data_IF_174637301209
#
_entry.id   IF_174637301209
#
_cell.length_a   1.000
_cell.length_b   1.000
_cell.length_c   1.000
_cell.angle_alpha   90.00
_cell.angle_beta   90.00
_cell.angle_gamma   90.00
#
_symmetry.space_group_name_H-M   'P 1'
#
loop_
_entity.id
_entity.type
_entity.pdbx_description
1 polymer ?
#
# COMPACT_ATOMS: atom_id res chain seq x y z
N UNK A 1 40.16 -65.53 39.16
CA UNK A 1 39.42 -63.98 39.00
C UNK A 1 39.58 -63.32 37.85
N UNK A 2 38.72 -63.00 36.79
CA UNK A 2 37.61 -62.89 35.80
C UNK A 2 37.94 -61.22 35.94
N UNK A 3 38.51 -60.20 35.70
CA UNK A 3 37.81 -58.88 35.76
C UNK A 3 36.81 -58.97 34.47
N UNK A 4 35.70 -58.17 34.56
CA UNK A 4 34.83 -57.91 33.51
C UNK A 4 35.12 -56.26 33.07
N UNK A 5 35.53 -56.15 31.91
CA UNK A 5 35.53 -54.64 31.50
C UNK A 5 34.34 -53.87 30.74
N UNK A 6 33.44 -53.00 31.73
CA UNK A 6 32.43 -52.41 31.01
C UNK A 6 32.80 -51.31 30.57
N UNK A 7 33.03 -51.42 28.71
CA UNK A 7 32.82 -50.08 27.31
C UNK A 7 31.38 -49.50 27.89
N UNK A 8 31.49 -48.15 28.86
CA UNK A 8 30.55 -47.14 28.26
C UNK A 8 30.54 -46.52 27.19
N UNK A 9 29.08 -47.22 26.05
CA UNK A 9 29.00 -46.40 24.54
C UNK A 9 28.30 -44.98 25.20
N UNK A 10 29.28 -43.90 25.26
CA UNK A 10 28.65 -42.48 24.93
C UNK A 10 27.53 -42.20 23.35
N UNK A 11 26.66 -42.69 24.05
CA UNK A 11 25.96 -41.96 22.34
C UNK A 11 25.63 -40.38 22.35
N UNK A 12 26.42 -39.62 21.43
CA UNK A 12 26.22 -38.44 21.60
C UNK A 12 24.77 -38.37 20.22
N UNK A 13 23.39 -37.97 21.26
CA UNK A 13 22.50 -37.36 20.46
C UNK A 13 22.70 -36.05 19.84
N UNK A 14 22.93 -35.58 18.71
CA UNK A 14 22.73 -34.84 17.54
C UNK A 14 21.30 -34.57 17.24
N UNK A 15 21.05 -33.48 18.39
CA UNK A 15 20.11 -32.63 18.58
C UNK A 15 20.23 -32.15 17.13
N UNK A 16 19.03 -32.22 15.87
CA UNK A 16 18.30 -31.13 14.27
C UNK A 16 18.91 -29.72 15.14
N UNK A 17 19.58 -29.35 14.50
CA UNK A 17 19.82 -27.78 14.49
C UNK A 17 18.24 -27.48 12.92
N UNK A 18 17.37 -27.43 13.79
CA UNK A 18 16.47 -26.64 12.49
C UNK A 18 16.64 -25.63 12.13
N UNK A 19 17.45 -25.21 11.19
CA UNK A 19 17.82 -24.15 10.58
C UNK A 19 16.00 -23.40 9.86
N UNK A 20 15.80 -22.24 10.67
CA UNK A 20 14.97 -21.28 10.22
C UNK A 20 15.40 -20.95 9.10
N UNK A 21 15.33 -21.20 7.74
CA UNK A 21 15.03 -20.38 6.64
C UNK A 21 14.73 -19.12 6.88
N UNK A 22 15.75 -18.40 6.52
CA UNK A 22 15.18 -16.67 6.37
C UNK A 22 14.08 -16.77 5.28
N UNK A 23 13.06 -16.54 5.42
CA UNK A 23 12.12 -15.96 4.78
C UNK A 23 12.22 -14.83 3.69
N UNK A 24 11.90 -15.45 3.04
CA UNK A 24 13.12 -14.48 1.23
C UNK A 24 11.77 -13.16 1.55
N UNK A 25 12.38 -12.40 1.15
CA UNK A 25 11.98 -10.85 1.26
C UNK A 25 11.09 -11.09 -0.06
N UNK A 26 10.15 -10.04 0.40
CA UNK A 26 8.75 -9.99 -0.32
C UNK A 26 9.22 -8.44 -1.04
N UNK A 27 9.17 -8.32 -1.80
CA UNK A 27 9.32 -7.35 -3.09
C UNK A 27 7.52 -7.05 -3.60
N UNK A 28 7.19 -5.69 -3.49
CA UNK A 28 5.98 -5.04 -3.77
C UNK A 28 5.95 -3.58 -4.59
N UNK A 29 4.93 -3.14 -5.51
CA UNK A 29 5.41 -2.17 -6.03
C UNK A 29 4.02 -1.26 -5.73
N UNK A 30 3.96 0.01 -5.04
CA UNK A 30 3.18 1.01 -5.07
C UNK A 30 2.88 1.74 -6.40
N UNK A 31 2.16 2.10 -7.16
CA UNK A 31 1.50 3.39 -7.87
C UNK A 31 0.33 4.22 -7.00
N UNK A 32 0.35 5.18 -7.87
CA UNK A 32 -0.87 5.72 -7.01
C UNK A 32 -1.01 6.72 -8.56
N UNK A 33 -2.13 7.66 -8.29
CA UNK A 33 -2.82 8.69 -8.47
C UNK A 33 -2.79 8.57 -10.37
N UNK A 34 -2.84 7.29 -10.91
CA UNK A 34 -3.38 7.02 -12.57
C UNK A 34 -4.11 8.56 -13.00
N UNK A 35 -5.23 8.48 -12.73
CA UNK A 35 -6.39 9.87 -12.48
C UNK A 35 -7.01 10.17 -13.82
N UNK A 36 -6.96 8.97 -14.71
CA UNK A 36 -7.29 8.93 -16.26
C UNK A 36 -8.20 10.58 -16.25
N UNK A 37 -7.56 11.47 -16.74
CA UNK A 37 -7.75 12.57 -17.29
C UNK A 37 -7.43 13.81 -17.03
N UNK A 38 -6.92 13.96 -15.92
CA UNK A 38 -5.95 15.04 -15.15
C UNK A 38 -5.42 16.08 -15.95
N UNK A 39 -4.59 15.97 -17.18
CA UNK A 39 -3.36 16.20 -17.89
C UNK A 39 -4.25 17.24 -18.32
N UNK A 40 -5.55 16.91 -18.84
CA UNK A 40 -6.41 17.71 -19.88
C UNK A 40 -7.51 17.93 -19.60
N UNK A 41 -7.67 18.21 -18.28
CA UNK A 41 -9.26 18.25 -17.46
C UNK A 41 -10.41 18.00 -18.54
N UNK A 42 -9.86 16.53 -18.40
CA UNK A 42 -10.79 15.59 -18.77
C UNK A 42 -11.56 15.84 -20.57
N UNK A 43 -10.50 16.30 -20.97
CA UNK A 43 -10.62 16.25 -22.64
C UNK A 43 -10.35 14.26 -22.99
N UNK A 44 -9.17 14.31 -22.68
CA UNK A 44 -8.48 12.65 -22.87
C UNK A 44 -7.65 12.59 -21.85
N UNK A 45 -7.37 11.40 -22.18
CA UNK A 45 -6.65 10.64 -21.30
C UNK A 45 -5.32 9.80 -22.00
N UNK A 46 -5.06 10.50 -23.04
CA UNK A 46 -3.82 9.88 -23.44
C UNK A 46 -2.23 9.78 -22.97
N UNK A 47 -2.33 10.86 -22.29
CA UNK A 47 -0.57 10.86 -21.47
C UNK A 47 -0.88 9.62 -20.59
N UNK A 48 -2.34 9.71 -19.49
CA UNK A 48 -1.95 8.73 -18.00
C UNK A 48 -2.28 7.47 -18.55
N UNK A 49 -3.31 7.24 -20.00
CA UNK A 49 -2.71 5.89 -20.88
C UNK A 49 -1.84 5.38 -20.84
N UNK A 50 -0.50 6.13 -21.84
CA UNK A 50 1.38 6.26 -22.19
C UNK A 50 1.95 5.27 -20.78
N UNK A 51 1.65 6.16 -19.56
CA UNK A 51 2.11 6.38 -18.39
C UNK A 51 2.18 5.12 -17.39
N UNK A 52 0.40 4.79 -17.92
CA UNK A 52 0.26 3.53 -16.81
C UNK A 52 0.44 2.32 -17.44
N UNK A 53 -0.08 2.24 -18.94
CA UNK A 53 0.63 0.82 -19.72
C UNK A 53 2.22 1.08 -19.72
N UNK A 54 3.11 1.97 -19.79
CA UNK A 54 4.44 1.84 -19.63
C UNK A 54 4.30 1.25 -18.05
N UNK A 55 4.08 1.57 -17.05
CA UNK A 55 4.18 1.25 -15.71
C UNK A 55 3.90 -0.48 -15.70
N UNK A 56 2.86 -0.66 -16.14
CA UNK A 56 2.22 -2.19 -16.15
C UNK A 56 3.38 -3.01 -16.67
N UNK A 57 3.45 -2.62 -17.99
CA UNK A 57 5.06 -3.02 -18.55
C UNK A 57 6.07 -4.00 -18.00
N UNK A 58 6.35 -2.27 -16.78
CA UNK A 58 7.48 -2.90 -16.44
C UNK A 58 7.32 -3.71 -15.13
N UNK A 59 6.16 -3.47 -14.41
CA UNK A 59 5.89 -4.46 -13.19
C UNK A 59 5.69 -6.15 -13.87
N UNK A 60 5.25 -6.09 -14.77
CA UNK A 60 5.18 -7.30 -15.52
C UNK A 60 6.38 -7.82 -15.81
N UNK A 61 7.45 -7.25 -15.66
CA UNK A 61 9.05 -7.25 -16.55
C UNK A 61 9.88 -7.22 -14.92
N UNK A 62 9.51 -6.83 -14.05
CA UNK A 62 9.90 -6.73 -12.56
C UNK A 62 9.42 -8.20 -11.77
N UNK A 63 7.92 -8.31 -12.06
CA UNK A 63 7.63 -9.57 -11.55
C UNK A 63 7.52 -9.49 -9.83
N UNK A 64 6.93 -8.41 -8.87
CA UNK A 64 6.80 -8.10 -7.69
C UNK A 64 5.68 -9.42 -7.39
N UNK A 65 5.89 -9.75 -5.67
CA UNK A 65 4.66 -10.45 -4.81
C UNK A 65 3.05 -10.17 -5.65
N UNK A 66 3.04 -8.23 -5.24
CA UNK A 66 1.52 -7.80 -5.30
C UNK A 66 1.92 -6.36 -6.22
N UNK A 67 1.07 -5.76 -6.40
CA UNK A 67 0.71 -4.53 -6.89
C UNK A 67 0.06 -3.76 -5.86
N UNK A 68 -0.13 -2.42 -5.40
CA UNK A 68 -1.25 -1.48 -5.11
C UNK A 68 -1.07 -0.18 -5.61
N UNK A 69 -2.45 -0.21 -5.98
CA UNK A 69 -2.76 1.26 -6.78
C UNK A 69 -3.52 2.01 -5.50
N UNK A 70 -2.80 3.51 -4.70
CA UNK A 70 -3.15 4.34 -3.95
C UNK A 70 -4.04 5.04 -4.18
N UNK A 71 -5.19 4.82 -4.61
CA UNK A 71 -5.98 5.82 -5.17
C UNK A 71 -6.35 6.53 -5.99
N UNK A 72 -7.59 7.49 -6.73
CA UNK A 72 -7.43 8.21 -7.95
C UNK A 72 -7.41 7.73 -8.81
N UNK A 73 -8.18 6.62 -9.33
CA UNK A 73 -7.93 5.43 -10.40
C UNK A 73 -8.50 6.47 -11.61
N UNK A 74 -9.30 7.21 -11.74
CA UNK A 74 -9.74 8.37 -12.60
C UNK A 74 -10.22 9.72 -11.92
N UNK A 75 -9.91 10.79 -12.89
CA UNK A 75 -9.96 12.00 -12.54
C UNK A 75 -11.72 12.54 -12.31
N UNK A 76 -12.65 11.82 -12.85
CA UNK A 76 -13.85 12.34 -12.90
C UNK A 76 -14.52 11.19 -12.24
N UNK A 77 -15.36 11.27 -10.88
CA UNK A 77 -15.99 10.24 -10.20
C UNK A 77 -16.91 9.71 -11.32
N UNK A 78 -17.14 8.40 -11.10
CA UNK A 78 -18.23 7.18 -12.30
C UNK A 78 -17.79 8.06 -13.79
N UNK A 79 -17.34 8.28 -14.19
CA UNK A 79 -16.75 8.11 -15.44
C UNK A 79 -16.32 7.40 -16.69
N UNK A 80 -17.46 6.46 -16.86
CA UNK A 80 -17.50 5.10 -17.63
C UNK A 80 -15.93 4.85 -18.66
N UNK A 81 -15.74 6.20 -19.38
CA UNK A 81 -14.39 6.02 -20.04
C UNK A 81 -13.20 5.86 -19.79
N UNK A 82 -12.96 6.85 -18.68
CA UNK A 82 -11.81 6.57 -17.45
C UNK A 82 -11.49 5.25 -17.02
N UNK A 83 -13.08 4.77 -16.79
CA UNK A 83 -13.16 3.85 -15.69
C UNK A 83 -12.92 2.51 -16.54
N UNK A 84 -12.82 2.28 -17.63
CA UNK A 84 -13.00 1.20 -18.45
C UNK A 84 -11.45 1.34 -18.95
N UNK A 85 -11.21 2.21 -19.15
CA UNK A 85 -9.22 2.49 -19.69
C UNK A 85 -8.46 2.10 -18.66
N UNK A 86 -8.62 2.37 -17.07
CA UNK A 86 -7.88 2.02 -16.31
C UNK A 86 -8.15 0.32 -15.99
N UNK A 87 -9.31 -0.34 -16.22
CA UNK A 87 -9.52 -1.67 -16.13
C UNK A 87 -8.82 -2.25 -17.26
N UNK A 88 -8.96 -1.62 -19.02
CA UNK A 88 -8.59 -2.36 -19.55
C UNK A 88 -6.86 -2.36 -19.54
N UNK A 89 -6.46 -1.33 -18.67
CA UNK A 89 -4.91 -1.56 -18.60
C UNK A 89 -4.11 -2.13 -17.56
N UNK A 90 -4.73 -2.28 -16.54
CA UNK A 90 -4.91 -3.28 -15.13
C UNK A 90 -4.74 -4.38 -15.59
N UNK A 91 -5.99 -4.86 -16.28
CA UNK A 91 -6.12 -6.42 -16.89
C UNK A 91 -4.78 -6.81 -17.62
N UNK A 92 -4.27 -5.93 -18.38
CA UNK A 92 -2.88 -6.84 -18.99
C UNK A 92 -1.55 -6.91 -17.40
N UNK A 93 -1.59 -6.61 -16.92
CA UNK A 93 -0.49 -7.33 -15.58
C UNK A 93 -1.04 -8.39 -15.80
N UNK A 94 0.36 -9.48 -15.64
CA UNK A 94 0.44 -11.08 -15.52
C UNK A 94 -0.31 -11.43 -14.24
N UNK A 95 -1.51 -12.17 -14.74
CA UNK A 95 -2.39 -12.62 -13.54
C UNK A 95 -1.74 -13.41 -12.72
N UNK A 96 -0.52 -13.81 -13.07
CA UNK A 96 0.14 -13.80 -11.18
C UNK A 96 0.80 -12.97 -10.46
N UNK A 97 0.37 -11.95 -10.80
CA UNK A 97 0.38 -10.92 -9.82
C UNK A 97 -0.44 -10.12 -9.10
N UNK A 98 -1.10 -10.29 -7.71
CA UNK A 98 -2.13 -9.68 -7.44
C UNK A 98 -2.06 -8.14 -7.53
N UNK A 99 -3.36 -7.33 -7.99
CA UNK A 99 -3.26 -5.85 -7.71
C UNK A 99 -4.40 -5.40 -6.84
N UNK A 100 -4.25 -4.47 -6.14
CA UNK A 100 -5.20 -4.09 -4.80
C UNK A 100 -5.28 -2.71 -5.09
N UNK A 101 -6.16 -2.65 -5.53
CA UNK A 101 -6.81 -0.70 -5.41
C UNK A 101 -7.84 -0.50 -4.81
N UNK A 102 -6.83 0.98 -3.81
CA UNK A 102 -7.77 1.54 -3.53
C UNK A 102 -8.42 2.97 -3.55
N UNK A 103 -9.39 3.55 -3.00
CA UNK A 103 -10.61 4.42 -3.29
C UNK A 103 -9.65 5.54 -2.74
N UNK A 104 -9.63 6.68 -4.08
CA UNK A 104 -9.11 7.90 -4.12
C UNK A 104 -10.44 8.96 -3.94
N UNK A 105 -10.19 10.08 -3.47
CA UNK A 105 -10.99 11.23 -3.57
C UNK A 105 -11.69 11.02 -4.73
N UNK A 106 -11.25 11.53 -6.03
CA UNK A 106 -11.75 11.49 -7.29
C UNK A 106 -12.63 9.74 -7.67
N UNK A 107 -12.55 9.00 -7.07
CA UNK A 107 -13.17 7.90 -7.50
C UNK A 107 -15.05 7.64 -6.68
N UNK A 108 -14.30 8.37 -5.00
CA UNK A 108 -16.07 8.21 -4.27
C UNK A 108 -16.40 9.51 -3.87
N UNK A 109 -15.44 10.81 -3.90
CA UNK A 109 -16.29 11.91 -3.39
C UNK A 109 -14.91 12.78 -2.09
N UNK A 110 -14.67 13.73 -2.54
CA UNK A 110 -14.05 14.64 -1.48
C UNK A 110 -14.90 14.00 -0.17
N UNK A 111 -16.09 14.43 -0.09
CA UNK A 111 -17.34 13.86 0.43
C UNK A 111 -17.98 13.02 0.06
N UNK A 112 -17.88 11.60 0.37
CA UNK A 112 -18.41 10.67 0.20
C UNK A 112 -19.71 10.54 0.36
N UNK A 113 -20.71 9.64 -0.52
CA UNK A 113 -22.28 9.41 -0.42
C UNK A 113 -22.38 7.71 -0.60
N UNK A 114 -23.43 7.82 -0.01
CA UNK A 114 -23.78 6.14 -0.76
C UNK A 114 -23.68 5.61 -1.86
N UNK A 115 -24.33 6.58 -2.76
CA UNK A 115 -23.99 6.45 -4.22
C UNK A 115 -22.98 6.08 -4.79
N UNK A 116 -21.75 7.20 -4.32
CA UNK A 116 -20.35 6.90 -5.02
C UNK A 116 -19.98 5.87 -4.25
N UNK A 117 -20.07 5.56 -2.83
CA UNK A 117 -19.75 3.84 -2.37
C UNK A 117 -19.74 2.55 -2.89
N UNK A 118 -21.45 2.68 -3.86
CA UNK A 118 -21.96 1.94 -4.11
C UNK A 118 -21.50 1.86 -5.68
N UNK A 119 -21.27 2.91 -6.32
CA UNK A 119 -20.72 2.70 -7.58
C UNK A 119 -19.12 1.98 -7.45
N UNK A 120 -18.31 2.68 -6.39
CA UNK A 120 -16.66 1.77 -6.69
C UNK A 120 -16.81 0.70 -6.57
N UNK A 121 -17.24 0.27 -5.56
CA UNK A 121 -18.02 -1.25 -5.15
C UNK A 121 -18.25 -1.90 -6.43
N UNK A 122 -19.21 -1.77 -7.07
CA UNK A 122 -19.86 -1.97 -8.50
C UNK A 122 -19.01 -2.00 -9.23
N UNK A 123 -17.48 -1.31 -9.34
CA UNK A 123 -16.64 -1.29 -10.62
C UNK A 123 -15.62 -1.99 -10.09
N UNK A 124 -14.82 -1.55 -9.17
CA UNK A 124 -13.74 -2.08 -8.44
C UNK A 124 -13.71 -2.90 -7.78
N UNK A 125 -14.78 -2.85 -6.84
CA UNK A 125 -14.58 -3.59 -5.35
C UNK A 125 -14.50 -3.24 -3.92
N UNK A 126 -14.27 -3.79 -3.22
CA UNK A 126 -14.43 -3.30 -1.84
C UNK A 126 -13.59 -2.31 -1.96
N UNK A 127 -13.94 -1.17 -0.72
CA UNK A 127 -13.37 0.31 -0.51
C UNK A 127 -12.51 -0.18 0.84
N UNK A 128 -12.91 -0.77 1.47
CA UNK A 128 -11.62 -1.17 2.57
C UNK A 128 -11.51 -2.82 2.84
N UNK A 129 -10.64 -3.26 2.83
CA UNK A 129 -10.36 -4.74 2.92
C UNK A 129 -9.07 -5.25 3.50
N UNK A 130 -8.82 -6.64 3.98
CA UNK A 130 -7.54 -6.65 4.23
C UNK A 130 -7.16 -7.94 2.80
N UNK A 131 -5.68 -7.92 2.91
CA UNK A 131 -5.09 -8.97 1.98
C UNK A 131 -3.46 -9.31 2.34
N UNK A 132 -3.39 -10.97 2.02
CA UNK A 132 -1.83 -11.63 2.44
C UNK A 132 -1.76 -11.60 1.49
N UNK A 133 0.24 -11.15 1.64
CA UNK A 133 1.29 -11.65 1.27
C UNK A 133 2.54 -12.28 1.78
N UNK A 134 2.85 -13.50 1.68
CA UNK A 134 3.80 -14.22 2.43
C UNK A 134 3.88 -13.79 4.20
N UNK A 135 4.71 -13.16 4.49
CA UNK A 135 4.32 -12.72 6.21
C UNK A 135 3.69 -11.12 6.05
N UNK A 136 3.46 -10.68 5.36
CA UNK A 136 2.75 -9.37 5.44
C UNK A 136 1.34 -9.52 5.41
N UNK A 137 0.62 -8.51 5.92
CA UNK A 137 -0.81 -7.85 6.15
C UNK A 137 -0.99 -6.84 5.53
N UNK A 138 -2.03 -6.34 4.50
CA UNK A 138 -2.34 -5.35 3.73
C UNK A 138 -3.60 -4.79 4.62
N UNK A 139 -3.56 -4.05 5.24
CA UNK A 139 -4.94 -2.69 5.06
C UNK A 139 -5.25 -2.12 4.50
N UNK A 140 -5.98 -2.10 3.43
CA UNK A 140 -6.54 -1.00 2.70
C UNK A 140 -7.48 -0.39 3.64
N UNK A 141 -7.66 1.37 3.37
CA UNK A 141 -8.39 2.15 3.85
C UNK A 141 -9.19 2.92 2.99
N UNK A 142 -10.38 3.36 3.29
CA UNK A 142 -10.75 4.70 2.31
C UNK A 142 -10.82 5.89 3.25
N UNK A 143 -9.94 6.25 2.92
CA UNK A 143 -9.21 7.64 3.42
C UNK A 143 -10.32 8.94 3.37
N UNK A 144 -11.10 9.04 2.75
CA UNK A 144 -12.38 9.58 2.21
C UNK A 144 -13.11 9.67 2.92
N UNK A 145 -13.82 8.53 4.05
CA UNK A 145 -14.21 8.13 5.04
C UNK A 145 -13.89 8.81 6.54
N UNK A 146 -12.69 8.80 6.59
CA UNK A 146 -11.84 9.52 7.48
C UNK A 146 -11.94 11.02 7.70
N UNK A 147 -11.65 11.37 6.46
CA UNK A 147 -11.31 12.79 6.04
C UNK A 147 -12.61 13.54 6.43
N UNK A 148 -13.52 12.77 5.39
CA UNK A 148 -15.20 13.71 5.57
C UNK A 148 -16.29 12.50 5.77
N UNK A 149 -15.93 11.80 7.04
CA UNK A 149 -16.86 11.23 7.97
C UNK A 149 -18.83 11.78 8.12
N UNK A 150 -18.66 13.07 7.91
CA UNK A 150 -20.08 13.65 7.73
C UNK A 150 -20.55 13.14 6.66
N UNK A 151 -20.23 12.67 5.42
CA UNK A 151 -20.98 12.54 4.01
C UNK A 151 -21.88 11.41 4.24
N UNK A 152 -21.10 9.95 4.92
CA UNK A 152 -21.84 8.76 5.55
C UNK A 152 -21.24 8.57 6.48
N UNK A 153 -21.70 8.83 7.93
CA UNK A 153 -21.46 8.67 9.06
C UNK A 153 -21.52 7.29 9.67
N UNK A 154 -22.30 6.67 9.32
CA UNK A 154 -22.49 4.61 9.72
C UNK A 154 -21.03 4.13 8.86
N UNK A 155 -20.78 4.41 7.54
CA UNK A 155 -19.78 3.44 6.92
C UNK A 155 -18.24 4.23 7.53
N UNK A 156 -18.31 5.04 7.96
CA UNK A 156 -17.21 6.14 8.35
C UNK A 156 -16.86 4.92 10.14
N UNK A 157 -17.96 5.04 10.73
CA UNK A 157 -18.25 4.19 11.95
C UNK A 157 -17.93 2.69 11.88
N UNK A 158 -18.39 2.20 10.60
CA UNK A 158 -18.33 0.70 10.25
C UNK A 158 -17.22 0.31 9.55
N UNK A 159 -16.59 1.54 8.66
CA UNK A 159 -14.69 0.73 8.71
C UNK A 159 -14.25 1.31 9.90
N UNK A 160 -14.24 2.04 11.27
CA UNK A 160 -13.41 2.47 11.96
C UNK A 160 -13.61 0.94 13.10
N UNK A 161 -14.83 0.23 13.15
CA UNK A 161 -14.92 -0.42 14.12
C UNK A 161 -14.45 -2.08 13.52
N UNK A 162 -14.69 -2.13 12.07
CA UNK A 162 -13.55 -3.37 11.34
C UNK A 162 -12.24 -3.03 11.33
N UNK A 163 -11.53 -1.79 11.42
CA UNK A 163 -10.50 -1.60 11.90
C UNK A 163 -9.45 -2.17 12.75
N UNK A 164 -10.22 -1.95 13.78
CA UNK A 164 -10.15 -1.97 15.24
C UNK A 164 -10.02 -3.53 15.10
N UNK A 165 -10.78 -4.64 14.86
CA UNK A 165 -11.03 -5.84 14.53
C UNK A 165 -10.05 -6.63 13.57
N UNK A 166 -9.75 -5.84 12.81
CA UNK A 166 -8.66 -7.04 12.00
C UNK A 166 -7.46 -6.38 12.28
N UNK A 167 -7.07 -5.04 12.98
CA UNK A 167 -5.78 -4.95 13.70
C UNK A 167 -5.45 -5.82 14.65
N UNK A 168 -6.82 -6.82 15.72
CA UNK A 168 -6.80 -7.57 16.78
C UNK A 168 -6.52 -9.15 16.18
N UNK A 169 -7.48 -9.31 14.89
CA UNK A 169 -6.80 -10.43 14.05
C UNK A 169 -5.10 -10.48 13.63
N UNK A 170 -4.87 -9.83 13.19
CA UNK A 170 -3.51 -9.71 12.62
C UNK A 170 -2.42 -9.57 13.95
N UNK A 171 -2.24 -9.09 15.16
CA UNK A 171 -1.76 -9.02 16.10
C UNK A 171 -2.05 -11.22 16.99
N UNK A 172 -3.12 -11.18 16.88
CA UNK A 172 -3.57 -12.48 17.25
C UNK A 172 -2.69 -13.94 16.26
N UNK A 173 -2.62 -13.34 15.20
CA UNK A 173 -2.25 -14.58 14.03
C UNK A 173 -0.63 -14.32 14.09
N UNK A 174 -0.18 -13.49 15.02
CA UNK A 174 1.36 -13.29 14.47
C UNK A 174 1.95 -12.61 13.31
N UNK A 175 1.38 -12.28 12.50
CA UNK A 175 1.82 -11.93 11.25
C UNK A 175 3.38 -10.63 11.27
N UNK A 176 4.07 -10.89 10.65
CA UNK A 176 5.43 -10.68 10.49
C UNK A 176 5.24 -9.08 10.22
N UNK A 177 4.26 -8.23 9.58
CA UNK A 177 4.14 -7.20 8.92
C UNK A 177 2.60 -6.58 8.95
N UNK A 178 2.14 -5.47 9.11
CA UNK A 178 0.81 -5.29 8.97
C UNK A 178 1.48 -3.81 8.42
N UNK A 179 0.70 -3.70 7.20
CA UNK A 179 0.88 -2.61 6.40
C UNK A 179 -0.47 -1.83 5.88
N UNK A 180 -0.69 -0.65 6.28
CA UNK A 180 -1.56 0.17 6.06
C UNK A 180 -2.10 0.91 4.59
N UNK A 181 -2.76 1.20 3.82
CA UNK A 181 -2.43 1.56 2.16
C UNK A 181 -3.84 1.99 2.38
N UNK A 182 -3.31 3.37 2.02
CA UNK A 182 -5.07 4.80 2.22
C UNK A 182 -4.64 5.56 0.63
N UNK A 183 -5.70 5.87 0.52
CA UNK A 183 -5.12 7.77 -0.29
C UNK A 183 -4.94 8.89 0.19
N UNK A 184 -5.10 9.74 1.06
CA UNK A 184 -4.79 10.82 1.73
C UNK A 184 -4.16 10.50 2.55
N UNK A 185 -2.90 10.53 3.03
CA UNK A 185 -2.10 10.56 3.92
C UNK A 185 -2.53 11.19 5.46
N UNK A 186 -2.25 10.48 6.49
CA UNK A 186 -2.30 10.96 7.59
C UNK A 186 -1.73 12.60 7.48
N UNK A 187 -0.60 12.61 7.47
CA UNK A 187 0.69 13.72 7.70
C UNK A 187 1.53 13.51 6.56
N UNK A 188 2.05 14.71 5.93
CA UNK A 188 3.05 14.35 5.36
C UNK A 188 4.72 14.78 5.51
N UNK A 189 4.41 15.46 6.57
CA UNK A 189 5.87 15.52 6.86
C UNK A 189 5.65 14.94 8.84
N UNK A 190 5.24 15.48 9.95
CA UNK A 190 4.82 15.29 11.16
C UNK A 190 3.54 15.04 11.66
N UNK A 191 3.15 14.58 12.83
CA UNK A 191 2.03 14.24 13.12
C UNK A 191 1.06 15.30 13.66
N UNK A 192 1.93 16.55 13.83
CA UNK A 192 1.18 17.34 14.41
C UNK A 192 1.14 18.87 13.32
N UNK A 193 1.57 18.75 12.12
CA UNK A 193 1.14 19.47 11.14
C UNK A 193 -0.06 20.16 11.60
N UNK A 194 -0.39 21.65 10.20
CA UNK A 194 -1.71 21.95 10.13
C UNK A 194 -2.77 21.07 9.34
N UNK A 195 -3.67 21.13 9.53
CA UNK A 195 -4.75 20.60 8.35
C UNK A 195 -4.72 21.18 7.05
N UNK A 196 -4.96 20.81 5.95
CA UNK A 196 -4.84 21.19 4.93
C UNK A 196 -5.28 19.96 3.93
N UNK A 197 -5.64 20.51 2.34
CA UNK A 197 -6.06 19.91 1.75
C UNK A 197 -5.78 18.11 1.65
N UNK A 198 -4.40 18.07 1.37
CA UNK A 198 -3.48 17.08 1.26
C UNK A 198 -3.37 15.94 2.80
N UNK A 199 -3.97 16.40 3.92
CA UNK A 199 -3.63 15.49 5.02
C UNK A 199 -5.01 15.13 5.61
N UNK A 200 -4.98 14.28 6.26
CA UNK A 200 -6.07 14.06 6.95
C UNK A 200 -6.22 14.78 8.61
N UNK A 201 -7.57 15.67 8.22
CA UNK A 201 -7.24 16.41 9.55
C UNK A 201 -7.01 16.00 11.34
N UNK A 202 -6.42 17.13 11.83
CA UNK A 202 -5.97 16.35 12.97
C UNK A 202 -6.94 15.97 14.18
N UNK A 203 -8.13 16.62 14.35
CA UNK A 203 -9.36 15.76 14.80
C UNK A 203 -9.85 14.44 14.59
N UNK A 204 -9.11 14.05 13.18
CA UNK A 204 -9.30 12.25 13.14
C UNK A 204 -8.33 11.84 13.05
N UNK A 205 -7.06 12.28 12.62
CA UNK A 205 -5.78 11.65 12.27
C UNK A 205 -5.22 11.28 13.73
N UNK A 206 -5.52 12.00 15.18
CA UNK A 206 -5.00 11.41 16.42
C UNK A 206 -5.30 10.41 16.80
N UNK A 207 -6.57 9.84 16.45
CA UNK A 207 -7.37 8.57 16.98
C UNK A 207 -6.13 7.62 16.25
N UNK A 208 -6.77 7.78 14.59
CA UNK A 208 -6.04 6.99 13.82
C UNK A 208 -4.48 6.13 14.17
N UNK A 209 -3.94 7.48 14.36
CA UNK A 209 -2.16 7.54 14.75
C UNK A 209 -2.07 6.90 15.75
N UNK A 210 -3.28 6.84 16.99
CA UNK A 210 -3.30 6.13 18.48
C UNK A 210 -2.69 4.60 18.29
N UNK A 211 -4.37 4.22 17.29
CA UNK A 211 -4.69 2.87 17.21
C UNK A 211 -3.48 1.89 16.64
N UNK A 212 -3.28 2.82 15.23
CA UNK A 212 -2.11 2.49 14.51
C UNK A 212 -0.76 1.83 15.56
N UNK A 213 -0.22 2.86 15.87
CA UNK A 213 0.69 2.57 17.17
C UNK A 213 0.76 1.77 17.98
N UNK A 214 -0.43 1.74 18.91
CA UNK A 214 -0.55 0.80 20.00
C UNK A 214 -0.67 -0.97 19.28
N UNK A 215 -1.26 -0.95 18.02
CA UNK A 215 -1.66 -2.31 17.15
C UNK A 215 -0.21 -2.86 16.62
N UNK A 216 0.79 -1.83 16.81
CA UNK A 216 2.27 -2.35 16.58
C UNK A 216 2.20 -1.79 14.47
N UNK A 217 1.71 -1.29 13.75
CA UNK A 217 1.64 -0.88 12.90
C UNK A 217 2.75 0.03 12.42
N UNK A 218 3.61 -0.12 11.59
CA UNK A 218 4.98 0.44 11.44
C UNK A 218 4.72 1.22 10.26
N UNK A 219 4.57 1.35 9.27
CA UNK A 219 3.88 1.94 7.80
C UNK A 219 2.40 2.15 7.24
N UNK A 220 2.36 3.36 6.65
CA UNK A 220 1.68 3.55 6.29
C UNK A 220 1.93 4.35 4.68
N UNK A 221 1.09 3.55 3.86
CA UNK A 221 1.59 4.52 2.60
C UNK A 221 0.44 4.85 1.75
N UNK A 222 0.50 6.03 0.97
CA UNK A 222 -0.54 6.81 0.63
C UNK A 222 -0.28 7.66 -0.74
N UNK A 223 -1.09 8.03 -1.24
CA UNK A 223 -0.66 9.03 -2.48
C UNK A 223 -1.24 10.25 -1.92
N UNK A 224 -2.27 10.85 -3.01
CA UNK A 224 -3.28 12.27 -3.04
C UNK A 224 -2.39 13.70 -3.50
N UNK A 225 -0.66 13.33 -2.93
CA UNK A 225 -0.23 14.30 -3.09
C UNK A 225 0.39 14.99 -4.37
N UNK A 226 0.64 13.69 -5.20
CA UNK A 226 1.06 14.11 -6.54
C UNK A 226 2.85 14.29 -6.48
N UNK A 227 3.04 13.70 -5.02
CA UNK A 227 4.62 14.02 -5.26
C UNK A 227 5.29 13.24 -4.28
N UNK A 228 6.63 13.12 -3.74
CA UNK A 228 6.82 12.31 -2.92
C UNK A 228 6.97 12.88 -1.74
N UNK A 229 6.85 11.99 -0.62
CA UNK A 229 6.83 13.03 0.98
C UNK A 229 6.67 11.68 1.73
N UNK A 230 7.84 11.70 2.58
CA UNK A 230 7.82 11.44 4.47
C UNK A 230 8.13 12.07 5.32
N UNK A 231 7.07 11.31 6.02
CA UNK A 231 7.08 11.94 7.49
C UNK A 231 7.08 10.66 8.80
N UNK A 232 7.42 10.65 9.72
CA UNK A 232 7.24 9.76 11.05
C UNK A 232 7.10 10.42 12.11
N UNK A 233 6.39 9.37 13.31
CA UNK A 233 6.52 9.20 14.58
C UNK A 233 7.59 8.51 14.61
N UNK A 234 7.37 8.55 16.39
CA UNK A 234 8.00 7.70 17.33
C UNK A 234 8.74 6.20 16.55
N UNK A 235 7.21 5.18 16.14
CA UNK A 235 7.29 4.03 15.38
C UNK A 235 6.34 4.14 14.10
N UNK A 236 5.77 4.70 13.59
CA UNK A 236 5.42 4.87 12.18
C UNK A 236 5.76 5.78 11.31
N UNK A 237 5.84 5.37 9.75
CA UNK A 237 6.47 6.08 9.02
C UNK A 237 5.07 6.18 8.31
N UNK A 238 4.91 7.63 7.49
CA UNK A 238 3.73 7.94 6.48
C UNK A 238 4.99 7.77 5.20
N UNK A 239 4.44 7.40 4.15
CA UNK A 239 4.90 6.80 3.00
C UNK A 239 4.16 7.55 1.97
N UNK A 240 4.16 9.15 1.49
CA UNK A 240 2.99 8.99 0.22
C UNK A 240 4.16 9.30 -0.85
N UNK A 241 3.55 8.80 -2.01
CA UNK A 241 3.98 8.46 -2.93
C UNK A 241 3.56 9.10 -4.34
N UNK A 242 4.85 9.89 -5.50
CA UNK A 242 4.44 10.58 -6.23
C UNK A 242 3.62 9.84 -7.16
N UNK A 243 2.83 10.35 -8.08
CA UNK A 243 1.79 9.79 -8.98
C UNK A 243 2.64 8.82 -10.77
N UNK A 244 1.96 8.09 -11.27
CA UNK A 244 1.93 7.32 -11.78
C UNK A 244 1.25 8.45 -13.30
N UNK A 245 0.38 9.29 -12.80
CA UNK A 245 0.14 9.62 -13.90
C UNK A 245 0.48 11.46 -14.10
N UNK A 246 -0.37 12.53 -13.48
CA UNK A 246 0.54 13.47 -13.87
C UNK A 246 0.58 14.68 -11.92
N UNK A 247 1.79 14.74 -12.16
CA UNK A 247 2.91 14.90 -11.06
C UNK A 247 2.92 16.79 -10.91
N UNK A 248 2.47 17.06 -9.65
CA UNK A 248 2.23 18.27 -9.27
C UNK A 248 3.54 19.22 -9.02
N UNK A 249 3.76 20.62 -9.32
CA UNK A 249 5.06 21.00 -9.28
C UNK A 249 5.99 20.31 -10.26
N UNK A 250 7.44 20.48 -9.77
CA UNK A 250 8.44 19.74 -10.77
C UNK A 250 8.50 18.09 -10.10
N UNK A 251 7.56 17.51 -9.61
CA UNK A 251 7.69 15.84 -9.38
C UNK A 251 7.91 14.98 -10.57
N UNK A 252 7.93 13.73 -10.61
CA UNK A 252 8.19 13.06 -12.15
C UNK A 252 7.14 11.62 -11.82
N UNK A 253 6.60 10.98 -12.91
CA UNK A 253 5.55 9.96 -12.74
C UNK A 253 6.73 8.91 -12.41
N UNK A 254 6.51 8.32 -11.61
CA UNK A 254 6.82 6.85 -11.53
C UNK A 254 6.20 5.98 -10.74
N UNK A 255 6.52 5.32 -9.96
CA UNK A 255 6.59 4.16 -8.94
C UNK A 255 7.33 3.75 -7.75
N UNK A 256 6.95 3.57 -6.39
CA UNK A 256 7.36 2.87 -5.77
C UNK A 256 7.70 1.48 -5.16
N UNK A 257 9.28 1.18 -5.41
CA UNK A 257 9.78 -0.61 -5.17
C UNK A 257 9.17 -0.30 -3.65
N UNK A 258 8.79 -1.80 -2.98
CA UNK A 258 9.27 -1.44 -1.31
C UNK A 258 9.49 -3.47 -1.28
N UNK A 259 10.34 -3.36 -0.27
CA UNK A 259 11.20 -4.61 0.23
C UNK A 259 10.82 -5.05 1.51
N UNK A 260 10.08 -5.81 2.08
CA UNK A 260 10.42 -6.33 3.05
C UNK A 260 10.49 -7.68 3.42
N UNK A 261 12.06 -7.67 4.70
CA UNK A 261 12.85 -8.85 5.16
C UNK A 261 12.11 -8.86 6.96
N UNK A 262 13.13 -8.93 7.18
CA UNK A 262 13.61 -9.44 8.90
C UNK A 262 13.75 -7.88 9.77
N UNK A 263 13.95 -7.40 8.96
CA UNK A 263 14.35 -5.52 9.20
C UNK A 263 13.48 -4.73 9.22
N UNK A 264 12.30 -5.12 8.49
CA UNK A 264 11.54 -4.04 8.19
C UNK A 264 11.13 -3.78 6.48
N UNK A 265 10.74 -2.70 6.64
CA UNK A 265 10.51 -2.36 5.30
C UNK A 265 11.22 -1.26 4.54
N UNK A 266 12.13 -1.62 3.28
CA UNK A 266 13.06 -0.76 3.08
C UNK A 266 12.44 -0.30 1.49
N UNK A 267 12.30 0.80 1.18
CA UNK A 267 11.29 1.52 -0.53
C UNK A 267 12.33 2.71 -0.76
N UNK A 268 12.02 2.91 -1.98
CA UNK A 268 12.48 3.79 -2.92
C UNK A 268 11.39 4.14 -4.20
N UNK A 269 11.47 5.24 -4.46
CA UNK A 269 10.60 5.55 -5.64
C UNK A 269 11.49 6.02 -6.55
N UNK A 270 11.05 5.31 -7.79
CA UNK A 270 11.61 5.38 -9.19
C UNK A 270 10.75 6.32 -10.19
N UNK A 271 11.30 7.16 -10.90
CA UNK A 271 10.56 8.02 -12.14
C UNK A 271 10.88 7.03 -13.32
N UNK A 272 10.08 6.92 -13.96
CA UNK A 272 10.15 6.33 -15.36
C UNK A 272 11.34 6.50 -16.46
N UNK A 273 12.29 7.37 -15.89
CA UNK A 273 13.11 7.47 -16.99
C UNK A 273 14.86 6.77 -15.82
N UNK A 274 14.44 6.36 -14.53
CA UNK A 274 15.42 5.69 -13.59
C UNK A 274 14.68 4.03 -13.44
N UNK A 275 13.76 3.54 -13.95
CA UNK A 275 13.27 2.41 -13.12
C UNK A 275 14.52 1.23 -13.56
N UNK A 276 14.32 0.55 -12.27
CA UNK A 276 15.17 -0.73 -11.74
C UNK A 276 15.33 -1.78 -12.86
N UNK A 277 16.39 -2.50 -13.38
CA UNK A 277 16.19 -3.34 -13.98
C UNK A 277 16.03 -4.54 -13.89
N UNK A 278 16.30 -5.20 -11.87
CA UNK A 278 15.64 -6.33 -11.12
C UNK A 278 15.48 -5.71 -9.91
N UNK A 279 14.69 -6.51 -9.05
CA UNK A 279 14.34 -6.08 -8.11
C UNK A 279 15.26 -6.40 -6.51
N UNK A 280 16.26 -7.79 -7.03
CA UNK A 280 16.74 -7.80 -6.33
C UNK A 280 18.22 -7.06 -5.99
N UNK A 281 18.41 -6.02 -6.71
CA UNK A 281 19.66 -5.54 -6.68
C UNK A 281 19.33 -4.25 -5.73
N UNK A 282 17.98 -3.49 -5.95
CA UNK A 282 17.36 -2.10 -5.52
C UNK A 282 18.26 -1.91 -3.85
N UNK A 283 17.89 -2.50 -2.75
CA UNK A 283 18.58 -2.99 -1.39
C UNK A 283 19.62 -2.96 -1.12
N UNK A 284 20.14 -3.68 -1.95
CA UNK A 284 21.76 -4.45 -1.47
C UNK A 284 22.58 -3.02 -0.75
N UNK A 285 23.36 -3.85 0.21
CA UNK A 285 23.99 -2.89 0.85
C UNK A 285 25.29 -2.77 -0.75
N UNK A 286 26.06 -1.84 -1.10
CA UNK A 286 27.10 -1.52 -1.61
C UNK A 286 27.93 -1.48 -0.27
#
# INVERSE_FOLDING_TARGET
>A
MHIARRFMLSGFFLLPVLSWGRQQPIFFVQMSDPQFGMYTDNQDFAQETANFEFAIANINRLHPAFVVVTGDLVNKPADAQQLAEYKRIAGKLDSTIPLYSVPGNHDVGNTPSAASLKAYRQNIGADYYTFHSGGLEGIVLNSSLIQHPEGVPEEAERQQKWLELELVKARDAAVQCVVVFQHIPFFLHTPDEADQYFNIPATQRSWYLDLLQRSGVRYVFAGHLHNNSFGKTESLEMITTGPVGKPLGTGASGMRVARLDSDGIQQAFFDFAHLPNQLSHIFEKQ
#
